data_IF_707142408911
#
_entry.id   IF_707142408911
#
_cell.length_a   1.000
_cell.length_b   1.000
_cell.length_c   1.000
_cell.angle_alpha   90.00
_cell.angle_beta   90.00
_cell.angle_gamma   90.00
#
_symmetry.space_group_name_H-M   'P 1'
#
loop_
_entity.id
_entity.type
_entity.pdbx_description
1 polymer ?
#
# COMPACT_ATOMS: atom_id res chain seq x y z
N UNK A 1 28.19 -6.20 81.14
CA UNK A 1 29.42 -5.29 80.29
C UNK A 1 28.84 -5.31 78.87
N UNK A 2 28.66 -4.27 78.37
CA UNK A 2 27.87 -4.31 76.83
C UNK A 2 29.09 -4.71 75.38
N UNK A 3 28.55 -5.28 74.58
CA UNK A 3 28.83 -5.30 73.68
C UNK A 3 29.07 -4.59 72.34
N UNK A 4 29.93 -3.95 71.86
CA UNK A 4 29.84 -2.73 71.18
C UNK A 4 29.28 -3.60 69.71
N UNK A 5 28.36 -2.91 69.09
CA UNK A 5 28.16 -3.29 67.88
C UNK A 5 29.01 -1.98 66.59
N UNK A 6 29.70 -2.56 65.66
CA UNK A 6 30.69 -1.67 64.71
C UNK A 6 29.39 -1.68 63.76
N UNK A 7 29.13 -0.50 63.00
CA UNK A 7 28.10 -0.55 61.95
C UNK A 7 28.81 -0.28 60.94
N UNK A 8 28.82 -1.13 59.73
CA UNK A 8 29.25 -1.40 58.53
C UNK A 8 28.87 -0.43 57.63
N UNK A 9 29.14 0.65 57.26
CA UNK A 9 28.64 1.83 56.18
C UNK A 9 28.40 0.67 54.95
N UNK A 10 27.27 0.36 54.21
CA UNK A 10 27.17 -0.39 52.85
C UNK A 10 26.72 0.83 52.32
N UNK A 11 28.10 1.25 51.13
CA UNK A 11 27.62 2.28 50.09
C UNK A 11 26.61 1.67 49.08
N UNK A 12 25.70 2.09 48.80
CA UNK A 12 24.62 1.61 47.56
C UNK A 12 25.40 2.27 46.51
N UNK A 13 25.92 0.85 45.35
CA UNK A 13 25.90 1.91 44.21
C UNK A 13 24.62 1.41 43.75
N UNK A 14 23.92 2.48 43.17
CA UNK A 14 23.41 2.76 42.09
C UNK A 14 23.41 2.09 40.83
N UNK A 15 23.52 0.67 40.04
CA UNK A 15 23.40 0.19 39.21
C UNK A 15 22.78 0.93 37.93
N UNK A 16 23.33 1.94 37.24
CA UNK A 16 22.54 1.82 35.91
C UNK A 16 21.70 1.34 35.33
N UNK A 17 20.71 1.10 35.27
CA UNK A 17 20.09 0.14 34.02
C UNK A 17 20.17 0.91 33.06
N UNK A 18 20.62 0.13 32.52
CA UNK A 18 20.45 0.59 30.89
C UNK A 18 19.03 -0.38 30.31
N UNK A 19 18.44 0.93 30.04
CA UNK A 19 16.99 0.13 29.62
C UNK A 19 17.59 -0.12 27.78
N UNK A 20 18.21 -1.22 27.71
CA UNK A 20 18.51 -1.54 26.14
C UNK A 20 17.00 -1.40 25.41
N UNK A 21 16.51 -0.12 24.81
CA UNK A 21 15.68 -0.23 23.88
C UNK A 21 15.75 -1.30 22.41
N UNK A 22 15.32 -2.29 22.44
CA UNK A 22 15.24 -3.39 21.65
C UNK A 22 13.85 -2.53 20.02
N UNK A 23 15.06 -1.93 19.60
CA UNK A 23 14.89 -1.04 18.21
C UNK A 23 13.96 -2.25 17.10
N UNK A 24 12.71 -1.90 17.17
CA UNK A 24 11.66 -2.25 16.74
C UNK A 24 11.91 -2.39 15.43
N UNK A 25 12.42 -3.44 14.87
CA UNK A 25 12.61 -3.08 13.26
C UNK A 25 11.41 -3.01 12.61
N UNK A 26 10.99 -2.50 11.64
CA UNK A 26 10.21 -2.14 10.69
C UNK A 26 10.14 -3.54 9.44
N UNK A 27 8.73 -4.62 9.41
CA UNK A 27 8.41 -5.44 8.70
C UNK A 27 8.33 -4.77 6.95
N UNK A 28 8.99 -5.39 6.40
CA UNK A 28 8.46 -5.29 4.97
C UNK A 28 9.09 -6.77 4.21
N UNK A 29 8.12 -6.56 2.94
CA UNK A 29 7.89 -7.75 1.65
C UNK A 29 8.72 -7.05 1.03
N UNK A 30 9.83 -8.18 0.22
CA UNK A 30 10.52 -8.05 -1.22
C UNK A 30 9.88 -9.31 -2.05
N UNK A 31 9.74 -9.05 -3.00
CA UNK A 31 9.34 -9.67 -4.18
C UNK A 31 9.88 -9.31 -5.36
N UNK A 32 8.96 -9.59 -6.49
CA UNK A 32 9.69 -9.09 -7.96
C UNK A 32 8.19 -8.06 -8.38
N UNK A 33 9.06 -6.84 -8.94
CA UNK A 33 8.27 -6.02 -9.83
C UNK A 33 7.36 -6.56 -10.65
N UNK A 34 5.90 -6.20 -10.86
CA UNK A 34 5.04 -6.77 -12.54
C UNK A 34 6.02 -6.52 -13.46
N UNK A 35 5.61 -7.65 -14.65
CA UNK A 35 6.57 -8.20 -15.58
C UNK A 35 7.88 -7.80 -15.07
N UNK A 36 8.52 -7.23 -14.57
CA UNK A 36 10.24 -7.26 -14.10
C UNK A 36 10.68 -8.09 -13.09
N UNK A 37 11.03 -9.20 -13.53
CA UNK A 37 11.74 -9.98 -12.37
C UNK A 37 12.47 -10.09 -12.22
N UNK A 38 13.61 -9.36 -12.59
CA UNK A 38 15.01 -8.56 -12.29
C UNK A 38 15.02 -7.40 -11.73
N UNK A 39 13.92 -6.77 -11.26
CA UNK A 39 13.68 -5.79 -10.14
C UNK A 39 13.06 -5.91 -8.92
N UNK A 40 13.90 -5.61 -7.69
CA UNK A 40 13.36 -5.96 -6.36
C UNK A 40 12.00 -5.11 -6.23
N UNK A 41 10.83 -5.85 -5.76
CA UNK A 41 9.58 -4.59 -4.78
C UNK A 41 9.72 -4.63 -3.66
N UNK A 42 9.92 -3.62 -2.98
CA UNK A 42 10.07 -3.29 -1.77
C UNK A 42 8.86 -2.27 -1.19
N UNK A 43 8.38 -3.39 -0.12
CA UNK A 43 6.76 -3.20 0.30
C UNK A 43 7.05 -2.88 1.75
N UNK A 44 7.01 -1.87 2.22
CA UNK A 44 6.17 -1.68 3.76
C UNK A 44 5.38 -2.39 4.33
N UNK A 45 5.18 -2.93 5.46
CA UNK A 45 3.73 -3.50 5.80
C UNK A 45 3.70 -2.74 7.55
N UNK A 46 4.74 -2.15 8.21
CA UNK A 46 4.42 -1.23 9.34
C UNK A 46 4.17 0.46 8.67
N UNK A 47 2.97 0.62 7.88
CA UNK A 47 3.15 2.20 7.33
C UNK A 47 3.35 3.22 8.13
N UNK A 48 3.40 3.28 9.29
CA UNK A 48 3.06 4.10 10.33
C UNK A 48 4.76 4.12 10.87
N UNK A 49 5.68 3.09 10.89
CA UNK A 49 6.82 3.27 11.29
C UNK A 49 7.99 3.74 10.00
N UNK A 50 8.80 4.48 10.34
CA UNK A 50 10.02 5.08 10.33
C UNK A 50 11.46 3.73 10.15
N UNK A 51 11.62 3.42 8.89
CA UNK A 51 12.47 2.41 8.60
C UNK A 51 13.75 3.22 9.18
N UNK A 52 14.68 2.49 9.75
CA UNK A 52 16.34 2.58 10.05
C UNK A 52 17.15 2.32 8.66
N UNK A 53 17.97 2.99 8.91
CA UNK A 53 19.08 2.81 7.96
C UNK A 53 19.61 1.80 7.53
N UNK A 54 19.66 0.85 9.19
CA UNK A 54 19.87 -0.71 9.06
C UNK A 54 18.92 -1.29 8.06
N UNK A 55 17.62 -0.95 8.50
CA UNK A 55 16.59 -1.87 7.71
C UNK A 55 16.97 -1.47 5.76
N UNK A 56 17.18 -0.58 6.00
CA UNK A 56 17.10 0.08 4.17
C UNK A 56 18.13 -0.76 3.76
N UNK A 57 19.36 -0.59 4.60
CA UNK A 57 20.69 -1.70 3.92
C UNK A 57 20.42 -3.20 4.16
N UNK A 58 19.86 -3.37 5.07
CA UNK A 58 19.37 -5.06 4.66
C UNK A 58 18.73 -5.27 3.67
N UNK A 59 17.61 -4.65 3.47
CA UNK A 59 16.82 -4.97 2.13
C UNK A 59 17.80 -4.72 0.75
N UNK A 60 18.50 -3.64 0.51
CA UNK A 60 19.26 -3.75 -0.84
C UNK A 60 20.20 -4.72 -0.61
N UNK A 61 20.52 -5.04 0.14
CA UNK A 61 21.36 -6.40 0.57
C UNK A 61 20.86 -7.59 0.17
N UNK A 62 19.90 -7.81 0.34
CA UNK A 62 18.76 -9.08 0.12
C UNK A 62 18.60 -8.93 -1.08
N UNK A 63 18.07 -8.16 -1.80
CA UNK A 63 18.09 -7.74 -3.06
C UNK A 63 18.93 -8.05 -4.19
N UNK A 64 19.92 -7.72 -3.72
CA UNK A 64 21.52 -7.88 -4.68
C UNK A 64 21.69 -9.40 -4.31
N UNK A 65 21.70 -10.27 -3.30
CA UNK A 65 21.98 -11.65 -3.16
C UNK A 65 20.94 -11.92 -4.34
N UNK A 66 20.11 -11.37 -3.74
CA UNK A 66 18.86 -12.27 -5.07
C UNK A 66 19.05 -12.12 -6.75
N UNK A 67 19.80 -11.46 -6.74
CA UNK A 67 20.61 -11.05 -8.32
C UNK A 67 19.26 -9.94 -8.73
N UNK A 68 18.96 -8.85 -8.20
CA UNK A 68 17.76 -8.00 -9.10
C UNK A 68 19.09 -6.96 -9.07
N UNK A 69 18.51 -6.29 -10.23
CA UNK A 69 19.26 -5.12 -11.34
C UNK A 69 19.29 -3.57 -10.28
N UNK A 70 18.35 -3.74 -9.83
CA UNK A 70 17.13 -2.67 -9.24
C UNK A 70 16.41 -2.78 -7.76
N UNK A 71 16.09 -2.09 -6.99
CA UNK A 71 14.97 -2.14 -6.19
C UNK A 71 14.01 -0.65 -5.99
N UNK A 72 12.42 -1.55 -6.41
CA UNK A 72 12.04 -0.15 -6.29
C UNK A 72 11.08 -0.40 -5.04
N UNK A 73 10.48 0.49 -4.45
CA UNK A 73 9.78 0.71 -3.26
C UNK A 73 8.13 0.46 -3.72
N UNK A 74 7.08 0.19 -3.04
CA UNK A 74 5.57 0.84 -2.97
C UNK A 74 5.45 2.15 -2.93
N UNK A 75 4.64 2.59 -2.73
CA UNK A 75 4.40 4.20 -2.21
C UNK A 75 4.33 4.11 -0.40
N UNK A 76 5.56 5.06 -0.80
CA UNK A 76 5.96 5.15 0.66
C UNK A 76 5.34 6.65 1.15
N UNK A 77 4.44 7.03 2.46
CA UNK A 77 4.21 8.11 2.94
C UNK A 77 5.61 9.26 3.29
N UNK A 78 5.78 10.16 3.34
CA UNK A 78 7.00 11.14 3.53
C UNK A 78 7.30 10.76 4.42
N UNK A 79 6.99 10.35 5.67
CA UNK A 79 7.53 9.78 6.86
C UNK A 79 8.79 9.20 6.91
N UNK A 80 8.65 8.08 5.73
CA UNK A 80 9.03 6.93 5.73
C UNK A 80 10.44 7.07 4.54
N UNK A 81 9.93 7.94 4.15
CA UNK A 81 11.05 8.95 2.60
C UNK A 81 12.79 9.38 2.55
N UNK A 82 13.11 9.69 3.94
CA UNK A 82 14.29 10.06 4.41
C UNK A 82 15.29 9.23 4.60
N UNK A 83 15.35 8.11 4.70
CA UNK A 83 16.45 6.65 5.10
C UNK A 83 16.81 6.19 3.90
N UNK A 84 15.07 5.96 3.01
CA UNK A 84 15.83 5.60 1.54
C UNK A 84 16.31 6.77 0.47
N UNK A 85 16.37 8.06 0.42
CA UNK A 85 17.23 8.86 0.12
C UNK A 85 18.70 8.87 0.69
N UNK A 86 18.71 8.53 1.92
CA UNK A 86 20.15 8.80 2.70
C UNK A 86 20.70 7.69 2.07
N UNK A 87 19.47 6.34 1.44
CA UNK A 87 20.69 5.35 1.00
C UNK A 87 20.90 5.17 -0.86
N UNK A 88 20.98 6.59 -1.13
CA UNK A 88 20.78 6.52 -2.94
C UNK A 88 19.64 6.45 -3.43
N UNK A 89 18.67 6.02 -3.26
CA UNK A 89 17.28 6.09 -3.92
C UNK A 89 16.73 7.23 -4.42
N UNK A 90 16.56 7.14 -5.76
CA UNK A 90 15.62 8.44 -6.43
C UNK A 90 14.43 8.19 -6.76
N UNK A 91 13.69 9.22 -6.74
CA UNK A 91 12.07 9.14 -6.80
C UNK A 91 12.16 9.22 -7.96
N UNK A 92 11.00 8.41 -8.57
CA UNK A 92 10.28 8.14 -9.84
C UNK A 92 8.98 7.85 -10.39
N UNK A 93 8.19 8.61 -9.13
CA UNK A 93 6.94 8.69 -9.17
C UNK A 93 6.60 9.66 -7.53
N UNK A 94 4.86 10.03 -7.86
CA UNK A 94 4.51 10.49 -7.06
C UNK A 94 2.90 10.69 -6.92
N UNK A 95 1.82 10.04 -5.97
CA UNK A 95 1.08 9.93 -6.02
C UNK A 95 0.19 10.87 -5.36
N UNK A 96 -0.68 11.36 -5.61
CA UNK A 96 -1.76 11.77 -5.21
C UNK A 96 -2.66 10.95 -4.05
N UNK A 97 -2.22 11.31 -2.74
CA UNK A 97 -2.90 10.99 -1.69
C UNK A 97 -4.74 11.28 -1.60
N UNK A 98 -5.63 10.57 -1.31
CA UNK A 98 -7.40 11.31 -1.10
C UNK A 98 -7.89 10.64 0.19
N UNK A 99 -8.58 11.21 1.11
CA UNK A 99 -9.41 10.79 1.60
C UNK A 99 -10.56 11.27 1.68
N UNK A 100 -11.64 10.45 2.46
CA UNK A 100 -13.25 10.90 2.16
C UNK A 100 -13.30 10.34 3.83
N UNK A 101 -14.50 10.63 4.88
CA UNK A 101 -14.89 11.15 5.47
C UNK A 101 -16.07 9.91 4.98
N UNK A 102 -16.28 8.81 6.37
CA UNK A 102 -17.43 7.69 5.80
C UNK A 102 -18.83 8.00 7.00
N UNK A 103 -18.43 8.52 7.71
CA UNK A 103 -19.27 8.56 8.61
C UNK A 103 -21.28 8.67 8.59
N UNK A 104 -21.23 9.31 6.94
CA UNK A 104 -22.71 9.24 6.65
C UNK A 104 -22.67 8.86 6.07
N UNK A 105 -21.47 7.78 5.11
CA UNK A 105 -22.16 7.55 3.65
C UNK A 105 -23.13 6.97 3.51
N UNK A 106 -24.55 7.42 2.33
CA UNK A 106 -25.54 6.80 1.85
C UNK A 106 -25.07 6.48 0.32
N UNK A 107 -24.71 4.91 0.07
CA UNK A 107 -25.09 4.31 -1.25
C UNK A 107 -25.93 4.64 -2.63
N UNK A 108 -25.55 5.06 -3.47
CA UNK A 108 -25.70 5.86 -4.31
C UNK A 108 -26.78 4.63 -5.23
N UNK A 109 -28.00 5.01 -6.15
CA UNK A 109 -28.56 4.09 -6.89
C UNK A 109 -27.72 3.15 -8.00
N UNK A 110 -27.94 1.97 -8.14
CA UNK A 110 -26.89 1.04 -8.62
C UNK A 110 -27.74 0.87 -10.26
N UNK A 111 -26.62 1.42 -11.72
CA UNK A 111 -27.72 0.37 -12.78
C UNK A 111 -27.16 -0.83 -13.24
N UNK A 112 -25.68 -0.96 -12.94
CA UNK A 112 -25.66 -2.05 -13.49
C UNK A 112 -24.93 -3.46 -12.00
N UNK A 113 -24.70 -4.70 -12.06
CA UNK A 113 -24.43 -5.69 -11.07
C UNK A 113 -23.47 -5.42 -10.87
N UNK A 114 -22.82 -5.03 -9.91
CA UNK A 114 -21.31 -5.66 -9.02
C UNK A 114 -21.66 -7.50 -8.73
N UNK A 115 -20.41 -7.73 -9.25
CA UNK A 115 -20.16 -9.47 -8.92
C UNK A 115 -19.10 -9.72 -7.69
N UNK A 116 -18.91 -10.91 -6.95
CA UNK A 116 -17.49 -11.05 -7.09
C UNK A 116 -16.26 -11.22 -8.04
N UNK A 117 -15.47 -10.81 -7.43
CA UNK A 117 -14.11 -11.04 -8.48
C UNK A 117 -13.64 -12.21 -7.95
N UNK A 118 -13.82 -13.54 -8.43
CA UNK A 118 -13.02 -14.59 -8.17
C UNK A 118 -11.67 -15.03 -8.89
N UNK A 119 -11.16 -16.25 -8.05
CA UNK A 119 -9.46 -16.26 -8.37
C UNK A 119 -10.00 -16.81 -10.04
N UNK A 120 -10.82 -17.85 -10.48
CA UNK A 120 -10.93 -18.00 -12.15
C UNK A 120 -10.78 -16.21 -12.90
N UNK A 121 -11.21 -15.32 -12.35
CA UNK A 121 -11.18 -14.25 -13.31
C UNK A 121 -10.02 -13.55 -13.41
N UNK A 122 -9.02 -13.75 -12.32
CA UNK A 122 -8.11 -12.95 -12.03
C UNK A 122 -7.34 -12.97 -13.95
N UNK A 123 -7.23 -13.70 -14.73
CA UNK A 123 -6.39 -13.65 -15.71
C UNK A 123 -7.14 -12.47 -16.92
N UNK A 124 -8.59 -12.03 -16.49
CA UNK A 124 -9.42 -11.03 -17.13
C UNK A 124 -9.06 -9.62 -16.84
N UNK A 125 -8.87 -9.82 -14.86
CA UNK A 125 -8.24 -8.43 -14.42
C UNK A 125 -7.05 -7.89 -14.79
N UNK A 126 -5.81 -8.91 -14.96
CA UNK A 126 -4.91 -8.62 -15.61
C UNK A 126 -4.96 -8.09 -16.63
N UNK A 127 -5.35 -8.42 -17.52
CA UNK A 127 -5.74 -8.13 -18.96
C UNK A 127 -6.46 -6.52 -19.19
N UNK A 128 -7.33 -6.04 -18.45
CA UNK A 128 -7.96 -4.89 -17.82
C UNK A 128 -6.64 -3.99 -16.85
N UNK A 129 -6.35 -4.74 -16.16
CA UNK A 129 -5.21 -3.81 -15.50
C UNK A 129 -3.98 -3.31 -16.60
N UNK A 130 -3.61 -4.32 -17.13
CA UNK A 130 -2.53 -4.06 -18.03
C UNK A 130 -3.08 -3.07 -19.27
N UNK A 131 -4.45 -2.84 -19.55
CA UNK A 131 -4.56 -2.49 -20.64
C UNK A 131 -4.98 -0.44 -20.44
N UNK A 132 -5.16 -0.79 -18.79
CA UNK A 132 -5.97 0.45 -18.04
C UNK A 132 -4.69 1.15 -17.82
N UNK A 133 -3.48 0.84 -17.16
CA UNK A 133 -2.38 1.32 -16.53
C UNK A 133 -0.93 1.10 -17.69
N UNK A 134 -1.31 0.55 -18.41
CA UNK A 134 0.36 -0.03 -19.32
C UNK A 134 1.12 -1.10 -18.89
N UNK A 135 1.76 -1.11 -19.53
CA UNK A 135 2.72 -2.76 -19.17
C UNK A 135 3.83 -2.11 -18.16
N UNK A 136 4.36 -0.74 -17.77
CA UNK A 136 5.12 -0.47 -16.54
C UNK A 136 4.37 -0.35 -15.42
N UNK A 137 2.71 0.20 -15.08
CA UNK A 137 1.98 0.15 -13.86
C UNK A 137 0.89 -0.38 -14.15
N UNK A 138 1.16 -1.77 -15.25
CA UNK A 138 -0.23 -2.86 -15.12
C UNK A 138 0.49 -4.23 -13.65
N UNK A 139 -0.37 -4.55 -13.23
CA UNK A 139 -0.40 -5.38 -12.46
C UNK A 139 -0.56 -7.00 -12.81
N UNK A 140 1.19 -7.87 -12.45
CA UNK A 140 0.63 -9.58 -13.23
C UNK A 140 -0.56 -10.13 -12.08
N UNK A 141 -1.05 -11.69 -12.45
CA UNK A 141 -1.56 -12.17 -11.29
C UNK A 141 -0.97 -12.18 -10.04
N UNK A 142 0.03 -12.67 -9.68
CA UNK A 142 0.64 -12.59 -8.38
C UNK A 142 0.42 -11.15 -7.48
N UNK A 143 0.74 -9.86 -8.30
CA UNK A 143 0.60 -8.77 -8.02
C UNK A 143 -0.66 -8.29 -7.36
N UNK A 144 -1.78 -8.84 -8.16
CA UNK A 144 -3.19 -8.64 -7.94
C UNK A 144 -3.63 -9.52 -7.08
N UNK A 145 -3.26 -10.94 -6.56
CA UNK A 145 -3.33 -11.60 -5.90
C UNK A 145 -2.91 -11.31 -4.54
N UNK A 146 -1.70 -10.34 -4.69
CA UNK A 146 -0.98 -9.94 -3.47
C UNK A 146 -2.17 -8.59 -2.64
N UNK A 147 -2.29 -8.19 -3.34
CA UNK A 147 -3.30 -6.79 -3.37
C UNK A 147 -5.00 -7.79 -2.84
N UNK A 148 -4.92 -8.34 -3.06
CA UNK A 148 -6.00 -9.41 -2.08
C UNK A 148 -5.70 -9.53 -0.40
N UNK A 149 -4.20 -9.65 -0.44
CA UNK A 149 -4.60 -10.29 0.76
C UNK A 149 -3.72 -9.54 1.81
N UNK A 150 -3.28 -8.04 1.18
CA UNK A 150 -2.63 -6.51 1.82
C UNK A 150 -3.60 -6.86 3.08
N UNK A 151 -4.62 -6.36 3.30
CA UNK A 151 -5.28 -6.29 4.20
C UNK A 151 -6.11 -7.20 4.83
N UNK A 152 -6.42 -7.24 6.45
CA UNK A 152 -7.04 -8.33 7.04
C UNK A 152 -8.28 -8.14 6.61
N UNK A 153 -9.52 -7.72 6.04
CA UNK A 153 -10.01 -7.66 5.38
C UNK A 153 -10.49 -7.69 4.24
N UNK A 154 -10.65 -7.79 3.20
CA UNK A 154 -10.46 -7.59 1.80
C UNK A 154 -11.67 -7.45 0.66
N UNK A 155 -12.21 -7.36 -0.18
CA UNK A 155 -13.08 -7.08 -1.17
C UNK A 155 -12.53 -6.76 -2.49
N UNK A 156 -12.90 -8.12 -3.58
CA UNK A 156 -13.09 -7.47 -4.83
C UNK A 156 -13.90 -7.87 -5.75
N UNK A 157 -14.29 -7.13 -6.53
CA UNK A 157 -15.27 -7.12 -7.32
C UNK A 157 -15.19 -6.74 -8.99
N UNK A 158 -16.61 -7.23 -9.34
CA UNK A 158 -16.07 -6.75 -11.35
C UNK A 158 -17.63 -6.39 -11.38
N UNK A 159 -17.36 -5.63 -12.60
CA UNK A 159 -18.91 -5.84 -13.82
C UNK A 159 -18.52 -6.15 -14.95
N UNK A 160 -19.72 -6.87 -15.30
CA UNK A 160 -19.50 -7.74 -16.52
C UNK A 160 -20.56 -7.14 -17.06
N UNK A 161 -20.25 -6.93 -18.56
CA UNK A 161 -21.23 -6.26 -20.03
C UNK A 161 -21.18 -7.67 -20.92
N UNK A 162 -22.03 -8.01 -21.72
CA UNK A 162 -22.23 -8.93 -22.10
C UNK A 162 -21.23 -10.33 -22.23
N UNK A 163 -21.50 -10.72 -20.97
CA UNK A 163 -20.57 -11.92 -20.22
C UNK A 163 -19.18 -11.58 -20.30
N UNK A 164 -18.39 -10.38 -20.95
CA UNK A 164 -17.02 -9.65 -20.63
C UNK A 164 -17.35 -9.10 -19.18
N UNK A 165 -16.15 -9.20 -18.60
CA UNK A 165 -15.98 -8.95 -17.15
C UNK A 165 -15.43 -7.20 -18.13
N UNK A 166 -15.43 -6.19 -17.78
CA UNK A 166 -15.08 -4.67 -18.07
C UNK A 166 -14.40 -3.83 -16.85
N UNK A 167 -14.65 -4.48 -15.96
CA UNK A 167 -14.00 -3.46 -14.93
C UNK A 167 -13.93 -4.54 -13.66
N UNK A 168 -13.44 -3.74 -13.21
CA UNK A 168 -12.73 -4.09 -10.93
C UNK A 168 -12.15 -3.38 -10.81
N UNK A 169 -12.92 -4.01 -8.75
CA UNK A 169 -12.37 -2.80 -8.03
C UNK A 169 -11.61 -3.80 -6.61
N UNK A 170 -10.43 -3.73 -6.30
CA UNK A 170 -9.49 -4.47 -5.35
C UNK A 170 -9.97 -3.58 -3.81
N UNK A 171 -10.61 -4.16 -3.03
CA UNK A 171 -11.00 -2.82 -1.65
C UNK A 171 -9.96 -3.77 -0.49
N UNK A 172 -9.70 -2.80 0.46
CA UNK A 172 -9.22 -3.57 1.99
C UNK A 172 -9.46 -2.99 2.75
N UNK A 173 -9.68 -3.47 4.39
CA UNK A 173 -10.54 -2.30 5.35
C UNK A 173 -9.23 -3.21 6.12
N UNK A 174 -8.30 -2.27 7.42
CA UNK A 174 -7.69 -2.15 7.84
C UNK A 174 -7.85 -1.43 9.47
N UNK A 175 -8.52 -1.50 10.56
CA UNK A 175 -8.99 -1.13 11.61
C UNK A 175 -10.06 0.11 11.06
N UNK A 176 -10.07 1.36 11.37
CA UNK A 176 -10.98 2.04 10.94
C UNK A 176 -10.84 2.64 9.44
N UNK A 177 -9.42 2.43 8.96
CA UNK A 177 -9.36 2.83 7.48
C UNK A 177 -9.64 1.62 6.33
N UNK A 178 -10.78 2.45 5.53
CA UNK A 178 -10.83 1.38 3.91
C UNK A 178 -9.89 1.92 3.02
N UNK A 179 -9.13 1.15 2.06
CA UNK A 179 -8.44 1.55 1.39
C UNK A 179 -8.94 0.64 -0.16
N UNK A 180 -9.37 2.01 -1.09
CA UNK A 180 -9.38 1.14 -2.60
C UNK A 180 -7.91 0.56 -3.04
N UNK A 181 -7.35 0.22 -3.00
CA UNK A 181 -6.30 -0.60 -3.57
C UNK A 181 -6.02 -0.42 -5.09
N UNK A 182 -7.08 -1.05 -5.70
CA UNK A 182 -7.09 -0.62 -7.29
C UNK A 182 -8.33 -0.94 -7.81
N UNK A 183 -8.42 0.27 -8.79
CA UNK A 183 -9.66 0.26 -9.73
C UNK A 183 -9.28 0.03 -11.42
N UNK A 184 -9.09 -0.93 -12.23
CA UNK A 184 -9.52 -0.72 -13.31
C UNK A 184 -10.32 -0.77 -13.96
N UNK A 185 -10.67 -0.01 -15.03
CA UNK A 185 -12.02 0.30 -16.10
C UNK A 185 -10.92 -0.44 -17.55
N UNK A 186 -12.03 -1.17 -18.53
CA UNK A 186 -11.15 -1.18 -19.44
C UNK A 186 -11.42 -0.22 -20.70
N UNK A 187 -10.48 0.74 -21.01
CA UNK A 187 -10.40 1.54 -21.91
C UNK A 187 -11.97 1.74 -23.10
N UNK A 188 -12.11 1.15 -23.26
CA UNK A 188 -13.29 0.81 -24.41
C UNK A 188 -14.66 0.92 -23.70
N UNK A 189 -14.57 0.60 -22.23
CA UNK A 189 -16.14 0.78 -21.39
C UNK A 189 -15.72 1.59 -20.68
N UNK A 190 -14.66 2.58 -20.44
CA UNK A 190 -14.83 4.13 -19.65
C UNK A 190 -15.89 5.04 -19.85
N UNK A 191 -15.86 6.13 -19.30
CA UNK A 191 -17.19 7.05 -19.08
C UNK A 191 -18.56 5.86 -19.38
N UNK A 192 -18.56 5.36 -19.18
CA UNK A 192 -19.90 4.44 -18.74
C UNK A 192 -20.68 3.90 -17.58
N UNK A 193 -19.99 4.92 -16.85
CA UNK A 193 -20.39 4.92 -15.14
C UNK A 193 -19.86 3.91 -14.40
N UNK A 194 -19.12 2.66 -15.42
CA UNK A 194 -18.46 1.45 -14.71
C UNK A 194 -17.92 1.77 -13.17
N UNK A 195 -16.81 2.63 -13.42
CA UNK A 195 -15.64 3.23 -12.42
C UNK A 195 -16.68 3.96 -11.03
N UNK A 196 -17.58 4.64 -11.35
CA UNK A 196 -18.53 5.05 -10.31
C UNK A 196 -19.50 3.88 -9.79
N UNK A 197 -19.58 2.62 -10.18
CA UNK A 197 -20.51 1.94 -9.44
C UNK A 197 -19.55 0.98 -8.69
N UNK A 198 -18.08 0.62 -9.35
CA UNK A 198 -16.95 0.14 -8.30
C UNK A 198 -16.72 0.69 -7.12
N UNK A 199 -16.63 2.09 -7.43
CA UNK A 199 -16.18 3.07 -6.45
C UNK A 199 -17.42 2.74 -5.28
N UNK A 200 -18.79 3.17 -5.42
CA UNK A 200 -20.12 3.59 -4.89
C UNK A 200 -19.63 2.16 -3.91
N UNK A 201 -19.75 0.44 -4.91
CA UNK A 201 -19.50 -0.37 -4.22
C UNK A 201 -18.81 -0.65 -3.13
N UNK A 202 -17.46 -0.55 -3.07
CA UNK A 202 -16.59 -0.16 -2.54
C UNK A 202 -16.52 0.40 -1.09
N UNK A 203 -17.30 1.77 -1.17
CA UNK A 203 -17.25 2.74 0.06
C UNK A 203 -18.47 1.62 0.62
N UNK A 204 -19.82 1.76 0.23
CA UNK A 204 -20.52 1.28 0.98
C UNK A 204 -20.31 -0.23 1.46
N UNK A 205 -19.48 -0.77 1.02
CA UNK A 205 -18.84 -2.27 1.96
C UNK A 205 -17.48 -1.44 2.96
N UNK A 206 -16.78 -0.51 2.52
CA UNK A 206 -15.60 -0.63 3.61
C UNK A 206 -16.36 0.61 4.68
N UNK A 207 -17.73 1.14 4.87
CA UNK A 207 -18.58 1.58 6.03
C UNK A 207 -19.35 0.89 6.76
N UNK A 208 -20.03 -0.36 5.86
CA UNK A 208 -20.38 -1.65 6.28
C UNK A 208 -19.20 -2.52 7.72
N UNK A 209 -17.95 -2.55 6.97
CA UNK A 209 -17.32 -3.41 7.80
C UNK A 209 -16.46 -1.74 8.95
N UNK A 210 -17.56 -0.79 9.04
CA UNK A 210 -16.97 0.15 10.08
C UNK A 210 -15.98 0.61 9.87
N UNK A 211 -14.99 0.99 8.73
CA UNK A 211 -14.35 1.93 8.57
C UNK A 211 -15.04 3.52 8.91
N UNK A 212 -14.30 4.18 9.16
CA UNK A 212 -14.25 5.91 9.55
C UNK A 212 -14.40 6.87 8.32
N UNK A 213 -12.76 6.26 7.33
CA UNK A 213 -12.59 6.90 6.57
C UNK A 213 -12.15 5.84 5.55
N UNK A 214 -12.17 6.48 4.01
CA UNK A 214 -11.42 5.57 3.00
C UNK A 214 -10.42 6.46 2.22
N UNK A 215 -9.75 5.81 1.68
CA UNK A 215 -8.26 6.59 1.40
C UNK A 215 -8.70 5.74 -0.20
N UNK A 216 -7.96 6.12 -0.95
CA UNK A 216 -7.32 6.57 -2.57
C UNK A 216 -6.32 7.08 -3.10
N UNK A 217 -5.16 6.34 -3.74
CA UNK A 217 -4.31 6.95 -3.81
C UNK A 217 -4.12 6.81 -5.79
N UNK A 218 -3.84 7.57 -6.79
CA UNK A 218 -3.79 7.70 -7.82
C UNK A 218 -2.15 8.51 -8.45
N UNK A 219 -1.83 8.54 -10.04
CA UNK A 219 -1.09 9.23 -10.34
C UNK A 219 -1.61 11.31 -10.05
N UNK A 220 -0.37 11.97 -9.81
CA UNK A 220 -1.26 12.86 -9.83
C UNK A 220 -1.75 14.00 -10.97
N UNK A 221 -1.77 13.38 -12.11
CA UNK A 221 -1.67 13.81 -13.11
C UNK A 221 -2.72 13.01 -13.80
N UNK A 222 -3.05 12.05 -13.21
CA UNK A 222 -4.54 10.91 -13.44
C UNK A 222 -5.82 11.19 -13.57
N UNK A 223 -6.20 13.01 -14.12
CA UNK A 223 -6.87 13.94 -14.27
C UNK A 223 -8.71 13.20 -14.43
N UNK A 224 -8.67 12.02 -15.08
CA UNK A 224 -10.48 11.15 -15.13
C UNK A 224 -9.93 10.73 -13.96
N UNK A 225 -9.14 10.06 -12.70
CA UNK A 225 -9.50 9.60 -11.59
C UNK A 225 -10.04 10.20 -10.59
N UNK A 226 -9.05 11.37 -10.46
CA UNK A 226 -9.26 12.74 -9.75
C UNK A 226 -10.95 13.17 -9.77
N UNK A 227 -11.35 13.04 -11.15
CA UNK A 227 -12.72 13.79 -11.44
C UNK A 227 -13.44 12.73 -10.84
N UNK A 228 -13.21 11.45 -11.07
CA UNK A 228 -13.96 10.33 -9.95
C UNK A 228 -14.22 10.28 -9.01
N UNK A 229 -13.05 10.58 -8.18
CA UNK A 229 -13.13 10.59 -6.91
C UNK A 229 -13.37 11.83 -6.35
N UNK A 230 -13.71 12.82 -6.90
CA UNK A 230 -14.31 14.32 -6.65
C UNK A 230 -15.74 14.00 -6.30
N UNK A 231 -16.18 13.25 -7.22
CA UNK A 231 -17.71 13.75 -7.55
C UNK A 231 -18.29 12.38 -6.16
N UNK A 232 -17.28 11.40 -5.57
CA UNK A 232 -17.34 10.85 -4.48
C UNK A 232 -17.00 11.67 -3.21
N UNK A 233 -16.89 12.56 -3.35
CA UNK A 233 -16.59 13.59 -2.25
C UNK A 233 -14.89 13.52 -1.63
N UNK A 234 -14.32 12.39 -2.01
CA UNK A 234 -13.01 12.36 -1.85
C UNK A 234 -12.19 13.58 -1.92
N UNK A 235 -11.22 14.31 -1.00
CA UNK A 235 -10.44 14.93 -0.92
C UNK A 235 -9.06 15.31 -1.27
N UNK A 236 -8.33 15.76 -1.80
CA UNK A 236 -6.60 15.42 -1.81
C UNK A 236 -5.74 16.00 -0.67
N UNK A 237 -5.38 15.33 0.36
CA UNK A 237 -4.29 15.46 1.45
C UNK A 237 -3.09 16.24 0.71
N UNK A 238 -2.62 17.12 1.87
CA UNK A 238 -1.57 17.79 1.49
C UNK A 238 -0.53 17.12 1.65
N UNK A 239 -0.10 15.78 1.75
CA UNK A 239 0.61 14.63 1.78
C UNK A 239 0.19 13.95 0.67
N UNK A 240 1.50 13.58 -0.08
CA UNK A 240 1.55 12.94 -1.51
C UNK A 240 2.04 11.34 -0.86
N UNK A 241 2.29 10.62 -1.94
CA UNK A 241 2.98 9.35 -1.70
C UNK A 241 4.23 9.18 -2.61
N UNK A 242 5.44 8.67 -2.17
CA UNK A 242 6.38 8.74 -3.13
C UNK A 242 6.62 7.18 -3.87
N UNK A 243 7.19 7.09 -4.75
CA UNK A 243 7.51 5.75 -5.32
C UNK A 243 9.46 6.35 -5.35
N UNK A 244 10.34 5.37 -4.96
CA UNK A 244 11.78 5.47 -4.97
C UNK A 244 12.32 4.23 -5.93
N UNK A 245 13.50 4.41 -6.71
CA UNK A 245 14.36 3.07 -7.06
C UNK A 245 15.62 3.34 -6.89
N UNK A 246 16.34 2.67 -6.30
CA UNK A 246 17.66 2.46 -6.25
C UNK A 246 18.10 1.43 -7.70
N UNK A 247 19.15 1.76 -8.30
CA UNK A 247 19.89 0.75 -9.36
C UNK A 247 20.79 0.43 -8.35
N UNK A 248 21.00 -1.40 -8.54
CA UNK A 248 21.84 -2.20 -7.53
C UNK A 248 22.89 -2.26 -9.00
N UNK A 249 24.01 -1.57 -8.55
CA UNK A 249 24.86 -2.07 -9.73
C UNK A 249 25.55 -4.00 -9.29
N UNK A 250 25.47 -4.87 -10.41
CA UNK A 250 25.79 -6.09 -11.01
C UNK A 250 27.33 -6.31 -10.51
N UNK A 251 27.23 -6.90 -9.22
CA UNK A 251 28.82 -7.46 -9.39
C UNK A 251 29.80 -8.16 -10.15
N UNK A 252 30.63 -7.43 -10.77
CA UNK A 252 31.53 -8.10 -11.90
C UNK A 252 32.02 -9.21 -11.07
#
# INVERSE_FOLDING_TARGET
MPCEAVRAHRTSTVGTVEVTRTERRVRARIGTWPYRPDVAHLVLLDHQMVPSDADVRSWIDTARRDGAVAIRTGALFPGSVGPFLAAGFGRIDELALLERPLVEYRRRRREQRVRPLRRRHLDAAVRIDVSAFGPVWGNDRAALSDIMHATPFAHARSITVERTIVGFAMTGVAGKVGYLQRLAVDPACQRHGVGAQLVDDALAWMHHRGATTAMVNTAADNDPALALYDTFGFRRRADSLVLLELRLDTMS
#
